data_IF_910809217800
#
_entry.id   IF_910809217800
#
_cell.length_a   1.000
_cell.length_b   1.000
_cell.length_c   1.000
_cell.angle_alpha   90.00
_cell.angle_beta   90.00
_cell.angle_gamma   90.00
#
_symmetry.space_group_name_H-M   'P 1'
#
loop_
_entity.id
_entity.type
_entity.pdbx_description
1 polymer ?
#
# COMPACT_ATOMS: atom_id res chain seq x y z
N UNK A 1 1.75 -9.61 3.33
CA UNK A 1 3.28 -10.25 2.84
C UNK A 1 3.41 -10.41 1.14
N UNK A 2 2.70 -10.90 0.32
CA UNK A 2 2.12 -10.67 -0.79
C UNK A 2 2.37 -9.68 -1.15
N UNK A 3 1.33 -8.63 -0.74
CA UNK A 3 1.01 -6.92 -1.20
C UNK A 3 1.44 -6.33 -1.02
N UNK A 4 2.89 -6.32 0.07
CA UNK A 4 4.49 -5.73 0.78
C UNK A 4 4.94 -5.80 -1.03
N UNK A 5 5.40 -6.82 -1.33
CA UNK A 5 6.08 -7.03 -2.74
C UNK A 5 5.44 -6.17 -3.96
N UNK A 6 4.51 -6.25 -3.92
CA UNK A 6 3.68 -5.72 -5.53
C UNK A 6 3.69 -4.73 -4.43
N UNK A 7 3.11 -3.95 -4.06
CA UNK A 7 3.26 -2.26 -3.44
C UNK A 7 4.78 -2.03 -3.59
N UNK A 8 5.69 -3.15 -3.35
CA UNK A 8 7.28 -1.85 -3.66
C UNK A 8 7.81 -2.26 -5.23
N UNK A 9 7.26 -2.91 -5.69
CA UNK A 9 7.33 -2.90 -7.29
C UNK A 9 6.76 -2.23 -8.13
N UNK A 10 4.95 -1.87 -7.48
CA UNK A 10 4.31 -0.28 -8.18
C UNK A 10 5.04 0.71 -7.38
N UNK A 11 5.63 0.87 -6.57
CA UNK A 11 5.90 2.21 -6.46
C UNK A 11 7.35 2.46 -6.76
N UNK A 12 8.04 1.65 -6.92
CA UNK A 12 9.57 1.45 -7.80
C UNK A 12 8.79 2.05 -8.84
N UNK A 13 7.98 1.67 -9.46
CA UNK A 13 8.07 1.79 -10.96
C UNK A 13 6.90 3.21 -10.99
N UNK A 14 6.67 3.46 -10.52
CA UNK A 14 5.99 4.59 -10.36
C UNK A 14 6.77 5.63 -10.47
N UNK A 15 7.77 6.13 -9.32
CA UNK A 15 8.75 6.80 -9.17
C UNK A 15 9.96 6.48 -10.38
N UNK A 16 9.95 5.85 -11.56
CA UNK A 16 10.83 5.68 -12.69
C UNK A 16 11.64 4.24 -12.43
N UNK A 17 11.78 3.85 -11.35
CA UNK A 17 12.67 2.65 -11.23
C UNK A 17 12.00 1.53 -11.49
N UNK A 18 11.91 0.84 -12.49
CA UNK A 18 11.84 -0.64 -12.78
C UNK A 18 12.33 -1.70 -13.25
N UNK A 19 13.63 -1.66 -12.86
CA UNK A 19 14.80 -2.36 -12.68
C UNK A 19 15.01 -2.95 -11.87
N UNK A 20 15.44 -3.73 -11.91
CA UNK A 20 15.64 -4.98 -10.78
C UNK A 20 16.71 -6.17 -10.60
N UNK A 21 18.01 -5.81 -10.05
CA UNK A 21 18.86 -6.80 -10.33
C UNK A 21 18.58 -8.68 -9.86
N UNK A 22 17.72 -8.49 -9.08
CA UNK A 22 17.51 -9.83 -8.41
C UNK A 22 16.01 -9.89 -7.09
N UNK A 23 15.50 -11.14 -7.40
CA UNK A 23 14.45 -11.05 -6.10
C UNK A 23 14.84 -10.89 -5.13
N UNK A 24 15.93 -10.88 -4.71
CA UNK A 24 16.79 -10.51 -2.66
C UNK A 24 16.84 -9.42 -2.91
N UNK A 25 17.06 -8.12 -3.53
CA UNK A 25 16.77 -7.19 -3.52
C UNK A 25 15.32 -6.43 -3.68
N UNK A 26 14.25 -7.22 -3.92
CA UNK A 26 12.81 -6.79 -4.12
C UNK A 26 12.31 -7.34 -2.69
N UNK A 27 13.11 -8.68 -1.93
CA UNK A 27 12.61 -9.02 -0.92
C UNK A 27 13.05 -8.24 0.22
N UNK A 28 14.54 -7.95 -0.12
CA UNK A 28 15.07 -6.78 1.12
C UNK A 28 13.71 -5.29 0.75
N UNK A 29 14.13 -4.86 -0.46
CA UNK A 29 12.73 -3.43 -0.39
C UNK A 29 11.73 -3.24 0.43
N UNK A 30 10.71 -4.79 0.22
CA UNK A 30 9.36 -5.18 0.59
C UNK A 30 9.68 -5.64 1.90
N UNK A 31 10.83 -5.62 2.44
CA UNK A 31 10.84 -6.57 4.06
C UNK A 31 10.37 -7.96 4.57
N UNK A 32 9.92 -8.73 3.21
CA UNK A 32 9.52 -9.94 3.56
C UNK A 32 10.92 -10.85 3.17
N UNK A 33 10.85 -11.85 3.14
CA UNK A 33 11.82 -13.15 3.13
C UNK A 33 12.00 -13.36 2.12
N UNK A 34 13.24 -14.15 0.85
CA UNK A 34 13.29 -14.41 -0.38
C UNK A 34 12.39 -15.40 -0.70
N UNK A 35 11.61 -16.24 -0.06
CA UNK A 35 10.80 -17.47 -0.49
C UNK A 35 9.35 -16.80 -0.79
N UNK A 36 9.73 -15.64 -0.16
CA UNK A 36 7.75 -15.01 -0.38
C UNK A 36 7.56 -13.60 -1.25
N UNK A 37 8.75 -13.36 -2.06
CA UNK A 37 9.18 -12.07 -2.73
C UNK A 37 8.93 -13.33 -3.92
N UNK A 38 10.07 -14.08 -4.03
CA UNK A 38 10.34 -15.56 -5.39
C UNK A 38 8.28 -15.62 -5.46
N UNK A 39 7.75 -16.19 -4.64
CA UNK A 39 6.24 -16.73 -4.68
C UNK A 39 5.38 -15.51 -4.91
N UNK A 40 5.58 -14.44 -4.69
CA UNK A 40 4.75 -13.35 -5.19
C UNK A 40 5.26 -12.67 -6.26
N UNK A 41 6.33 -13.02 -6.82
CA UNK A 41 6.32 -12.54 -8.29
C UNK A 41 6.12 -13.40 -9.49
N UNK A 42 5.32 -14.58 -8.71
CA UNK A 42 4.77 -15.70 -10.05
C UNK A 42 3.76 -14.96 -10.82
N UNK A 43 2.59 -14.19 -10.44
CA UNK A 43 1.53 -13.60 -11.01
C UNK A 43 1.94 -12.39 -11.41
N UNK A 44 3.13 -11.79 -11.14
CA UNK A 44 3.09 -10.70 -12.28
C UNK A 44 3.66 -10.92 -13.48
N UNK A 45 4.68 -11.87 -13.23
CA UNK A 45 5.24 -12.94 -14.42
C UNK A 45 4.10 -13.17 -15.52
N UNK A 46 3.64 -14.20 -14.83
CA UNK A 46 2.30 -14.86 -15.86
C UNK A 46 1.45 -14.21 -16.31
N UNK A 47 1.35 -12.69 -15.71
CA UNK A 47 0.54 -11.75 -16.56
C UNK A 47 0.84 -10.64 -17.32
N UNK A 48 2.70 -11.12 -17.50
CA UNK A 48 3.62 -10.28 -18.63
C UNK A 48 3.64 -8.95 -17.73
N UNK A 49 3.12 -8.26 -16.56
CA UNK A 49 3.60 -7.37 -16.25
C UNK A 49 5.22 -7.17 -15.76
N UNK A 50 5.68 -8.34 -15.25
CA UNK A 50 7.15 -8.14 -15.33
C UNK A 50 7.62 -9.02 -16.18
N UNK A 51 8.86 -9.05 -16.70
CA UNK A 51 9.73 -9.59 -17.67
C UNK A 51 10.97 -10.39 -17.17
N UNK A 52 11.28 -11.22 -17.22
CA UNK A 52 12.52 -11.80 -16.12
C UNK A 52 13.66 -11.77 -17.23
N UNK A 53 14.89 -11.62 -17.29
CA UNK A 53 16.43 -11.38 -18.05
C UNK A 53 16.88 -12.51 -18.47
N UNK A 54 17.67 -12.92 -19.37
CA UNK A 54 18.60 -14.09 -19.42
C UNK A 54 19.70 -13.66 -18.54
N UNK A 55 19.98 -13.10 -18.26
CA UNK A 55 21.30 -12.79 -17.72
C UNK A 55 20.89 -12.70 -15.90
N UNK A 56 20.04 -12.84 -15.79
CA UNK A 56 19.35 -12.40 -14.49
C UNK A 56 18.69 -11.21 -14.01
N UNK A 57 18.06 -11.12 -12.79
CA UNK A 57 16.86 -10.05 -12.71
C UNK A 57 15.77 -9.73 -13.70
N UNK A 58 14.87 -8.84 -13.63
CA UNK A 58 13.61 -8.87 -14.35
C UNK A 58 13.18 -7.05 -14.29
N UNK A 59 12.79 -6.89 -15.09
CA UNK A 59 12.17 -5.56 -15.52
C UNK A 59 10.37 -5.66 -15.31
N UNK A 60 10.04 -4.34 -14.71
CA UNK A 60 8.41 -4.06 -14.31
C UNK A 60 8.28 -3.51 -15.89
N UNK A 61 7.19 -4.46 -16.86
CA UNK A 61 6.83 -3.47 -18.11
C UNK A 61 5.77 -2.80 -18.17
N UNK A 62 4.97 -3.25 -17.33
CA UNK A 62 3.48 -2.47 -17.13
C UNK A 62 2.77 -2.59 -15.62
N UNK A 63 3.83 -1.15 -14.99
CA UNK A 63 3.01 -0.72 -13.95
C UNK A 63 1.67 -0.69 -13.39
N UNK A 64 0.50 -0.66 -14.28
CA UNK A 64 -0.64 -0.37 -13.83
C UNK A 64 -1.42 -1.60 -13.55
N UNK A 65 -0.71 -2.96 -14.50
CA UNK A 65 -1.06 -4.07 -14.40
C UNK A 65 -0.97 -4.39 -13.00
N UNK A 66 0.02 -4.15 -12.47
CA UNK A 66 0.52 -4.76 -10.76
C UNK A 66 0.05 -3.27 -9.89
N UNK A 67 -0.32 -2.23 -9.83
CA UNK A 67 -1.07 -1.51 -9.30
C UNK A 67 -2.53 -2.09 -9.18
N UNK A 68 -3.07 -2.27 -10.31
CA UNK A 68 -4.27 -2.96 -10.49
C UNK A 68 -4.26 -4.47 -9.41
N UNK A 69 -3.47 -5.49 -9.44
CA UNK A 69 -3.48 -7.13 -8.92
C UNK A 69 -3.36 -6.77 -7.67
N UNK A 70 -3.01 -5.53 -6.80
CA UNK A 70 -2.78 -5.08 -5.72
C UNK A 70 -4.07 -4.57 -5.21
N UNK A 71 -4.69 -3.84 -6.17
CA UNK A 71 -6.07 -3.30 -5.86
C UNK A 71 -6.81 -4.38 -5.51
N UNK A 72 -6.79 -5.62 -6.87
CA UNK A 72 -7.94 -6.42 -6.50
C UNK A 72 -7.99 -7.55 -5.46
N UNK A 73 -6.62 -7.66 -5.30
CA UNK A 73 -5.91 -8.43 -3.97
C UNK A 73 -6.48 -7.60 -2.04
N UNK A 74 -6.78 -6.88 -2.74
CA UNK A 74 -6.73 -5.76 -1.15
C UNK A 74 -7.73 -6.62 -0.47
N UNK A 75 -7.27 -6.75 0.91
CA UNK A 75 -8.45 -7.41 2.03
C UNK A 75 -8.50 -6.30 3.38
N UNK A 76 -9.79 -6.16 3.21
CA UNK A 76 -10.37 -5.10 4.21
C UNK A 76 -10.70 -6.01 5.70
N UNK A 77 -10.86 -7.36 5.85
CA UNK A 77 -10.98 -8.32 6.54
C UNK A 77 -9.87 -7.45 8.14
N UNK A 78 -9.56 -7.00 8.23
CA UNK A 78 -8.43 -6.68 8.97
C UNK A 78 -9.11 -4.89 9.66
N UNK A 79 -9.82 -4.47 8.58
CA UNK A 79 -10.10 -3.02 8.53
C UNK A 79 -11.41 -3.16 9.80
N UNK A 80 -11.18 -1.99 10.56
CA UNK A 80 -12.12 -1.31 11.34
C UNK A 80 -12.80 -0.36 11.00
N UNK A 81 -14.18 -0.29 10.55
CA UNK A 81 -14.93 0.65 10.40
C UNK A 81 -15.49 1.31 11.80
N UNK A 82 -15.35 2.72 11.88
CA UNK A 82 -15.53 3.80 13.49
C UNK A 82 -15.30 4.79 12.73
N UNK A 83 -15.86 5.75 13.73
CA UNK A 83 -16.13 7.46 13.49
C UNK A 83 -14.88 7.87 13.46
N UNK A 84 -15.13 9.14 12.76
CA UNK A 84 -13.69 9.72 12.64
C UNK A 84 -13.40 10.60 13.50
N UNK A 85 -14.00 10.82 14.99
CA UNK A 85 -13.40 11.52 15.83
C UNK A 85 -12.49 10.68 17.13
N UNK A 86 -12.91 9.17 16.79
CA UNK A 86 -12.23 7.98 17.31
C UNK A 86 -10.79 7.88 16.39
N UNK A 87 -10.80 7.96 15.24
CA UNK A 87 -9.37 7.99 14.25
C UNK A 87 -8.85 9.00 14.65
N UNK A 88 -8.79 9.94 15.00
CA UNK A 88 -8.25 11.60 15.17
C UNK A 88 -7.74 11.13 16.46
N UNK A 89 -8.86 10.73 17.29
CA UNK A 89 -7.91 10.48 18.69
C UNK A 89 -6.97 9.56 18.63
N UNK A 90 -6.98 8.58 17.66
CA UNK A 90 -6.14 7.49 17.66
C UNK A 90 -4.85 7.87 16.93
N UNK A 91 -4.88 8.91 16.03
CA UNK A 91 -3.81 9.45 15.29
C UNK A 91 -2.90 10.09 16.34
N UNK A 92 -3.52 10.89 17.57
CA UNK A 92 -2.92 11.65 18.41
C UNK A 92 -2.14 11.34 19.52
N UNK A 93 -2.64 9.90 19.85
CA UNK A 93 -1.88 8.67 20.66
C UNK A 93 -0.77 8.00 19.62
N UNK A 94 -0.87 8.16 18.53
CA UNK A 94 0.02 7.08 18.00
C UNK A 94 1.33 7.34 17.52
N UNK A 95 2.54 6.95 17.85
CA UNK A 95 3.68 7.63 16.95
C UNK A 95 3.48 7.82 15.69
N UNK A 96 3.37 6.82 14.70
CA UNK A 96 2.95 6.35 13.26
C UNK A 96 2.06 5.84 12.91
N UNK A 97 1.84 6.94 11.62
CA UNK A 97 0.02 6.65 11.14
C UNK A 97 0.44 7.15 9.64
N UNK A 98 -0.75 6.78 8.56
CA UNK A 98 -0.79 7.24 7.52
C UNK A 98 -1.67 6.96 7.08
N UNK A 99 -2.54 9.05 6.16
CA UNK A 99 -3.71 8.64 5.55
C UNK A 99 -3.49 8.03 3.96
N UNK A 100 -4.27 7.35 4.01
CA UNK A 100 -4.82 6.67 2.50
C UNK A 100 -5.96 7.45 1.64
N UNK A 101 -6.55 6.75 0.93
CA UNK A 101 -7.44 6.99 0.09
C UNK A 101 -7.51 8.27 -0.96
N UNK A 102 -9.02 9.13 -1.08
CA UNK A 102 -8.86 10.49 -1.59
C UNK A 102 -8.00 11.68 -0.87
N UNK A 103 -7.67 11.42 0.29
CA UNK A 103 -6.79 12.62 0.51
C UNK A 103 -5.24 12.13 0.48
N UNK A 104 -4.76 11.17 0.15
CA UNK A 104 -3.55 10.77 -0.07
C UNK A 104 -3.43 10.76 -1.42
N UNK A 105 -4.34 10.87 -2.80
CA UNK A 105 -4.60 11.23 -3.73
C UNK A 105 -4.15 12.43 -3.93
N UNK A 106 -5.24 13.18 -3.18
CA UNK A 106 -4.70 14.50 -3.14
C UNK A 106 -2.90 15.27 -2.83
N UNK A 107 -2.90 14.41 -1.65
CA UNK A 107 -1.46 15.03 -1.59
C UNK A 107 -0.72 14.57 -2.88
N UNK A 108 -1.13 13.30 -3.26
CA UNK A 108 0.35 13.07 -5.00
C UNK A 108 -0.53 13.91 -5.54
N UNK A 109 -1.66 14.68 -5.48
CA UNK A 109 -1.82 15.54 -7.31
C UNK A 109 -1.18 17.00 -6.66
N UNK A 110 -0.56 17.11 -5.56
CA UNK A 110 -0.37 18.75 -5.39
C UNK A 110 -1.45 19.37 -4.87
N UNK A 111 -2.39 18.69 -3.99
CA UNK A 111 -3.68 19.63 -3.90
C UNK A 111 -4.56 19.89 -4.50
N UNK A 112 -4.09 19.50 -6.21
CA UNK A 112 -5.33 19.73 -7.12
C UNK A 112 -6.22 18.63 -7.30
N UNK A 113 -6.98 18.11 -6.41
CA UNK A 113 -7.68 17.33 -6.10
C UNK A 113 -9.39 18.23 -6.49
N UNK A 114 -9.66 17.88 -7.60
CA UNK A 114 -11.20 18.09 -7.89
C UNK A 114 -12.44 17.61 -7.84
N UNK A 115 -12.09 16.00 -7.69
CA UNK A 115 -12.92 15.06 -7.02
C UNK A 115 -13.62 15.17 -5.77
N UNK A 116 -14.93 15.46 -5.35
CA UNK A 116 -15.90 15.50 -4.10
C UNK A 116 -15.14 14.77 -3.22
N UNK A 117 -14.85 14.94 -2.02
CA UNK A 117 -14.76 13.88 -0.99
C UNK A 117 -15.05 13.41 -0.36
N UNK A 118 -16.26 12.28 -1.00
CA UNK A 118 -17.32 11.56 -0.45
C UNK A 118 -17.16 9.93 0.23
N UNK A 119 -15.82 9.77 0.14
CA UNK A 119 -15.07 8.55 0.53
C UNK A 119 -14.78 8.82 1.75
N UNK A 120 -15.26 7.30 2.54
CA UNK A 120 -14.89 7.11 4.20
C UNK A 120 -13.28 8.03 3.84
N UNK A 121 -12.74 8.38 5.14
CA UNK A 121 -11.09 8.58 5.81
C UNK A 121 -10.69 7.42 5.85
N UNK A 122 -9.73 6.86 5.33
CA UNK A 122 -8.89 5.85 5.11
C UNK A 122 -7.30 6.33 6.28
N UNK A 123 -7.41 5.27 7.37
CA UNK A 123 -5.76 6.11 8.18
C UNK A 123 -5.21 4.40 8.54
N UNK A 124 -4.11 4.23 8.18
CA UNK A 124 -3.35 2.89 8.32
C UNK A 124 -2.47 3.46 9.80
N UNK A 125 -2.29 1.99 10.42
CA UNK A 125 -1.58 2.32 11.69
C UNK A 125 -0.79 0.95 12.25
N UNK A 126 0.53 0.83 12.90
CA UNK A 126 1.18 -0.37 12.87
C UNK A 126 0.26 -1.38 13.64
N UNK A 127 0.48 -2.57 13.00
CA UNK A 127 0.26 -3.83 13.46
C UNK A 127 0.13 -4.25 14.98
N UNK A 128 0.48 -3.82 15.89
CA UNK A 128 0.70 -3.84 17.26
C UNK A 128 -0.75 -3.14 17.94
N UNK A 129 -1.00 -2.15 17.47
CA UNK A 129 -2.08 -1.23 17.91
C UNK A 129 -3.57 -2.13 17.85
N UNK A 130 -4.45 -2.33 18.79
CA UNK A 130 -5.53 -2.75 19.16
C UNK A 130 -6.54 -1.93 18.60
N UNK A 131 -7.40 -2.06 17.03
CA UNK A 131 -8.06 -2.01 16.62
C UNK A 131 -9.98 -2.26 17.30
N UNK A 132 -10.39 -3.48 18.13
CA UNK A 132 -10.88 -3.99 18.44
C UNK A 132 -12.04 -2.81 19.34
N UNK A 133 -10.85 -2.09 19.78
CA UNK A 133 -12.15 -1.28 21.28
C UNK A 133 -12.24 0.04 20.75
N UNK A 134 -12.29 0.47 19.01
CA UNK A 134 -12.73 1.47 18.59
C UNK A 134 -14.19 1.37 18.32
N UNK A 135 -15.07 2.77 18.53
CA UNK A 135 -16.19 2.76 18.60
C UNK A 135 -17.08 2.03 17.36
N UNK A 136 -18.10 1.54 16.77
CA UNK A 136 -18.47 1.26 15.43
C UNK A 136 -19.05 2.57 14.39
N UNK A 137 -18.64 2.41 13.22
CA UNK A 137 -18.73 3.59 12.61
C UNK A 137 -18.95 3.56 11.19
N UNK A 138 -19.10 4.89 10.66
CA UNK A 138 -19.31 4.44 8.51
C UNK A 138 -18.08 5.65 8.31
N UNK A 139 -17.70 6.50 9.40
CA UNK A 139 -17.20 7.90 8.52
C UNK A 139 -15.82 7.49 8.36
N UNK A 140 -14.74 6.72 8.97
CA UNK A 140 -13.96 6.00 8.50
C UNK A 140 -13.42 4.65 8.64
N UNK A 141 -12.33 4.26 8.18
CA UNK A 141 -11.41 3.11 8.23
C UNK A 141 -10.53 3.11 8.52
N UNK A 142 -10.59 2.43 9.54
CA UNK A 142 -8.75 2.43 10.28
C UNK A 142 -8.63 0.53 10.12
N UNK A 143 -7.45 0.89 9.60
CA UNK A 143 -6.28 -0.55 8.99
C UNK A 143 -4.97 -0.73 9.60
N UNK A 144 -4.76 -1.86 10.08
CA UNK A 144 -3.75 -2.21 10.65
C UNK A 144 -2.96 -2.67 9.12
N UNK A 145 -1.09 -2.60 9.19
CA UNK A 145 -0.43 -2.55 8.55
C UNK A 145 1.30 -2.88 8.79
N UNK A 146 1.86 -3.91 8.78
CA UNK A 146 3.16 -3.63 9.17
C UNK A 146 4.27 -2.86 9.44
N UNK A 147 5.42 -2.46 10.65
CA UNK A 147 5.64 -1.10 10.53
C UNK A 147 6.71 -1.05 9.75
N UNK A 148 7.19 -2.41 8.62
CA UNK A 148 8.47 -1.83 7.83
C UNK A 148 7.24 -1.10 7.03
N UNK A 149 6.29 -1.18 6.00
CA UNK A 149 5.45 -0.62 5.23
C UNK A 149 5.29 0.75 5.43
N UNK A 150 4.86 0.81 6.97
CA UNK A 150 4.56 1.85 7.78
C UNK A 150 5.40 2.87 7.85
N UNK A 151 6.59 2.67 8.46
CA UNK A 151 7.54 3.57 8.59
C UNK A 151 8.31 3.83 7.05
N UNK A 152 7.52 3.29 5.91
CA UNK A 152 8.17 4.01 4.77
C UNK A 152 7.69 5.04 3.91
N UNK A 153 6.26 5.20 4.68
CA UNK A 153 5.06 6.33 4.17
C UNK A 153 5.71 7.08 5.36
N UNK A 154 6.66 7.92 5.10
CA UNK A 154 7.47 9.14 6.49
C UNK A 154 6.87 10.28 6.16
N UNK A 155 6.18 10.86 5.30
CA UNK A 155 5.59 12.00 5.04
C UNK A 155 3.96 12.12 5.59
N UNK A 156 3.36 10.69 6.06
CA UNK A 156 1.81 10.49 6.67
C UNK A 156 1.27 10.39 5.72
N UNK A 157 1.51 9.86 4.49
CA UNK A 157 0.18 9.69 3.33
C UNK A 157 0.91 7.93 2.83
N UNK A 158 -0.18 7.40 2.37
CA UNK A 158 0.28 6.15 2.02
C UNK A 158 0.77 6.33 0.56
N UNK A 159 1.80 5.68 -0.17
CA UNK A 159 2.47 5.38 -0.95
C UNK A 159 1.19 5.66 -2.56
N UNK A 160 1.93 6.05 -3.56
CA UNK A 160 1.08 5.84 -4.84
C UNK A 160 0.50 4.52 -4.57
N UNK A 161 1.19 3.42 -4.77
CA UNK A 161 0.78 2.12 -5.22
C UNK A 161 -0.05 1.66 -4.11
N UNK A 162 -0.47 2.11 -2.70
CA UNK A 162 -1.38 1.94 -1.71
C UNK A 162 -2.48 2.83 -2.05
N UNK A 163 -1.89 4.06 -2.54
CA UNK A 163 -3.54 5.13 -2.39
C UNK A 163 -3.73 4.73 -3.77
N UNK A 164 -3.43 4.21 -4.64
CA UNK A 164 -4.84 3.65 -6.08
C UNK A 164 -5.55 2.66 -5.47
N UNK A 165 -4.42 1.72 -5.01
CA UNK A 165 -5.40 -0.09 -4.58
C UNK A 165 -6.62 -0.02 -3.62
N UNK A 166 -5.95 1.92 -2.68
CA UNK A 166 -7.36 2.71 -1.68
C UNK A 166 -8.67 2.98 -2.43
N UNK A 167 -7.96 3.77 -3.56
CA UNK A 167 -9.42 4.21 -4.11
C UNK A 167 -10.65 3.31 -5.12
N UNK A 168 -10.36 1.98 -5.12
CA UNK A 168 -10.77 0.42 -6.10
C UNK A 168 -11.62 0.04 -4.65
N UNK A 169 -11.69 0.36 -3.23
CA UNK A 169 -11.95 -0.52 -2.26
C UNK A 169 -13.71 0.09 -1.46
#
# INVERSE_FOLDING_TARGET
>A
ETDAVWRTLGDAALQGSREWRNTADLAWAAGVGDKIAYKAMQRPTSIGAVTRHPGGGFSVTDPERIVTMLAAARSLAAARQTTLDAVQQLMTGADEYAIGGTRAAAHHLGGRNTVADHARAIVYFSADIDLSELPAGDEALAVTIDQHTLARWSDGFTSQAQTYADLFA
#
